data_IF_075244356389
#
_entry.id   IF_075244356389
#
_cell.length_a   1.000
_cell.length_b   1.000
_cell.length_c   1.000
_cell.angle_alpha   90.00
_cell.angle_beta   90.00
_cell.angle_gamma   90.00
#
_symmetry.space_group_name_H-M   'P 1'
#
loop_
_entity.id
_entity.type
_entity.pdbx_description
1 polymer ?
#
# COMPACT_ATOMS: atom_id res chain seq x y z
N UNK A 1 2.28 -3.09 -14.93
CA UNK A 1 1.01 -2.79 -14.04
C UNK A 1 -0.40 -3.50 -14.43
N UNK A 2 -0.73 -4.74 -13.92
CA UNK A 2 -2.18 -4.86 -14.17
C UNK A 2 -2.96 -4.15 -12.99
N UNK A 3 -4.21 -3.36 -13.97
CA UNK A 3 -5.19 -2.50 -12.91
C UNK A 3 -6.22 -3.61 -12.77
N UNK A 4 -6.12 -3.78 -11.33
CA UNK A 4 -6.70 -5.09 -10.82
C UNK A 4 -8.51 -4.31 -11.08
N UNK A 5 -8.57 -3.25 -11.17
CA UNK A 5 -10.08 -3.02 -10.95
C UNK A 5 -10.83 -3.10 -12.49
N UNK A 6 -9.66 -3.37 -13.54
CA UNK A 6 -10.98 -3.98 -14.91
C UNK A 6 -11.11 -5.84 -14.81
N UNK A 7 -10.62 -5.76 -13.74
CA UNK A 7 -10.53 -7.69 -13.74
C UNK A 7 -12.20 -7.40 -13.63
N UNK A 8 -13.04 -8.64 -14.50
CA UNK A 8 -14.00 -9.04 -14.55
C UNK A 8 -15.21 -8.69 -13.14
N UNK A 9 -14.28 -9.79 -12.22
CA UNK A 9 -14.86 -10.31 -10.99
C UNK A 9 -14.85 -8.61 -10.13
N UNK A 10 -14.09 -7.93 -9.84
CA UNK A 10 -13.80 -6.47 -9.34
C UNK A 10 -14.50 -5.61 -9.67
N UNK A 11 -14.61 -5.63 -11.30
CA UNK A 11 -15.80 -4.53 -11.64
C UNK A 11 -17.26 -4.33 -11.47
N UNK A 12 -17.62 -6.05 -11.89
CA UNK A 12 -18.96 -6.49 -11.06
C UNK A 12 -19.11 -5.87 -9.53
N UNK A 13 -18.22 -6.66 -8.30
CA UNK A 13 -18.38 -5.66 -7.41
C UNK A 13 -18.80 -3.77 -7.15
N UNK A 14 -17.60 -3.50 -8.24
CA UNK A 14 -17.43 -2.18 -8.56
C UNK A 14 -18.64 -0.95 -8.89
N UNK A 15 -19.75 -2.45 -10.24
CA UNK A 15 -20.68 -1.76 -10.38
C UNK A 15 -21.48 -1.94 -9.16
N UNK A 16 -21.56 -2.96 -8.60
CA UNK A 16 -23.00 -3.17 -7.68
C UNK A 16 -22.69 -1.98 -6.54
N UNK A 17 -22.05 -1.28 -6.15
CA UNK A 17 -21.49 -0.18 -5.20
C UNK A 17 -21.78 0.65 -6.09
N UNK A 18 -21.21 1.45 -7.18
CA UNK A 18 -21.85 2.48 -8.17
C UNK A 18 -23.17 2.18 -8.60
N UNK A 19 -23.95 1.42 -8.65
CA UNK A 19 -25.24 1.19 -9.06
C UNK A 19 -25.05 1.76 -10.70
N UNK A 20 -23.64 1.62 -11.36
CA UNK A 20 -23.79 1.99 -12.48
C UNK A 20 -22.07 1.65 -13.14
N UNK A 21 -22.23 1.05 -13.93
CA UNK A 21 -20.94 0.28 -14.40
C UNK A 21 -19.88 1.62 -15.04
N UNK A 22 -19.00 1.60 -14.53
CA UNK A 22 -17.52 3.04 -14.88
C UNK A 22 -17.18 2.52 -16.19
N UNK A 23 -16.44 3.79 -16.80
CA UNK A 23 -15.80 3.70 -18.52
C UNK A 23 -14.92 2.86 -17.39
N UNK A 24 -13.53 2.06 -18.47
CA UNK A 24 -11.98 1.96 -18.64
C UNK A 24 -11.25 3.03 -18.06
N UNK A 25 -11.36 3.92 -18.53
CA UNK A 25 -11.01 5.29 -17.93
C UNK A 25 -10.84 5.65 -16.46
N UNK A 26 -12.35 5.37 -16.19
CA UNK A 26 -12.41 5.70 -14.98
C UNK A 26 -11.51 5.07 -13.82
N UNK A 27 -11.55 3.74 -14.35
CA UNK A 27 -11.10 2.19 -13.25
C UNK A 27 -9.71 3.02 -13.43
N UNK A 28 -9.21 2.81 -14.72
CA UNK A 28 -8.14 3.48 -14.53
C UNK A 28 -7.13 4.44 -13.69
N UNK A 29 -8.00 5.78 -13.54
CA UNK A 29 -8.13 6.81 -13.25
C UNK A 29 -8.11 6.79 -10.92
N UNK A 30 -8.96 6.12 -11.46
CA UNK A 30 -9.31 5.71 -9.62
C UNK A 30 -8.33 4.54 -9.03
N UNK A 31 -7.30 3.85 -9.93
CA UNK A 31 -6.56 2.93 -9.75
C UNK A 31 -5.54 3.73 -9.67
N UNK A 32 -4.92 4.52 -10.21
CA UNK A 32 -3.48 5.65 -10.48
C UNK A 32 -4.01 6.51 -8.90
N UNK A 33 -4.99 7.06 -8.49
CA UNK A 33 -5.54 7.57 -7.47
C UNK A 33 -5.56 7.19 -6.44
N UNK A 34 -5.53 5.61 -6.23
CA UNK A 34 -5.20 4.68 -5.01
C UNK A 34 -4.18 4.34 -4.46
N UNK A 35 -2.82 3.99 -5.80
CA UNK A 35 -1.97 3.62 -5.49
C UNK A 35 -1.04 5.14 -4.73
N UNK A 36 -1.52 6.22 -5.20
CA UNK A 36 -0.83 7.38 -4.49
C UNK A 36 -1.26 7.61 -3.38
N UNK A 37 -2.49 7.64 -3.04
CA UNK A 37 -3.40 7.54 -1.86
C UNK A 37 -2.07 6.60 -0.26
N UNK A 38 -2.51 5.33 -1.29
CA UNK A 38 -1.59 4.15 -0.32
C UNK A 38 -0.26 4.51 -0.11
N UNK A 39 0.34 4.63 -1.27
CA UNK A 39 1.42 4.81 -1.21
C UNK A 39 2.60 4.12 -1.37
N UNK A 40 2.10 2.74 -2.13
CA UNK A 40 3.17 1.45 -2.55
C UNK A 40 1.99 1.04 -3.92
N UNK A 41 2.41 0.31 -4.84
CA UNK A 41 1.94 -0.32 -5.74
C UNK A 41 1.14 -1.77 -5.06
N UNK A 42 -0.27 -1.49 -5.44
CA UNK A 42 -1.11 -2.45 -5.39
C UNK A 42 -1.15 -3.86 -6.04
N UNK A 43 -0.75 -4.09 -7.34
CA UNK A 43 -0.17 -5.00 -7.78
C UNK A 43 0.46 -6.10 -7.51
N UNK A 44 0.20 -7.21 -7.61
CA UNK A 44 0.54 -8.56 -7.28
C UNK A 44 2.50 -8.45 -8.24
N UNK A 45 3.60 -8.67 -7.43
CA UNK A 45 4.94 -8.30 -8.19
C UNK A 45 5.95 -9.12 -6.98
N UNK A 46 6.83 -9.62 -7.87
CA UNK A 46 8.35 -9.84 -6.84
C UNK A 46 8.80 -8.64 -7.00
N UNK A 47 9.22 -8.18 -5.71
CA UNK A 47 10.33 -7.20 -5.32
C UNK A 47 11.30 -7.51 -4.50
N UNK A 48 12.87 -6.72 -5.26
CA UNK A 48 13.56 -7.08 -4.12
C UNK A 48 13.74 -5.51 -3.25
N UNK A 49 13.84 -5.75 -2.29
CA UNK A 49 14.65 -4.31 -1.52
C UNK A 49 15.65 -4.60 -0.89
N UNK A 50 16.63 -3.45 -0.83
CA UNK A 50 18.00 -3.85 -0.08
C UNK A 50 17.47 -2.41 1.28
N UNK A 51 17.96 -3.17 2.24
CA UNK A 51 17.34 -2.35 3.76
C UNK A 51 19.03 -2.65 4.49
N UNK A 52 19.37 -1.38 5.43
CA UNK A 52 19.91 -1.59 6.50
C UNK A 52 19.74 -1.96 7.42
N UNK A 53 20.66 -2.64 8.50
CA UNK A 53 20.29 -2.65 9.93
C UNK A 53 19.76 -1.67 10.74
N UNK A 54 18.55 -2.29 11.13
CA UNK A 54 18.39 -1.30 11.98
C UNK A 54 17.83 -0.93 13.54
N UNK A 55 18.53 -2.58 14.23
CA UNK A 55 18.82 -2.56 15.45
C UNK A 55 17.50 -3.12 16.05
N UNK A 56 16.24 -3.21 15.18
CA UNK A 56 15.05 -3.71 15.57
C UNK A 56 15.23 -5.16 14.93
N UNK A 57 14.35 -6.62 15.59
CA UNK A 57 14.06 -7.62 14.89
C UNK A 57 12.88 -7.53 13.61
N UNK A 58 12.39 -6.29 13.46
CA UNK A 58 11.91 -6.33 12.33
C UNK A 58 12.60 -5.40 11.17
N UNK A 59 11.93 -5.89 9.70
CA UNK A 59 12.68 -4.80 8.44
C UNK A 59 11.27 -4.54 7.86
N UNK A 60 10.85 -3.10 7.64
CA UNK A 60 9.69 -2.61 6.93
C UNK A 60 10.05 -2.73 5.09
N UNK A 61 9.08 -4.37 4.62
CA UNK A 61 9.20 -3.66 3.59
C UNK A 61 8.77 -2.33 2.94
N UNK A 62 9.18 -2.02 1.38
CA UNK A 62 8.26 -1.65 0.37
C UNK A 62 7.08 -1.98 -0.20
N UNK A 63 7.37 -2.87 -0.55
CA UNK A 63 5.42 -3.15 -1.26
C UNK A 63 5.04 -4.47 -0.37
N UNK A 64 3.61 -4.01 -0.46
CA UNK A 64 2.65 -5.08 0.91
C UNK A 64 1.17 -5.12 0.32
N UNK A 65 0.36 -6.60 0.57
CA UNK A 65 1.05 -6.74 1.35
C UNK A 65 2.11 -8.11 1.22
N UNK A 66 3.01 -8.62 1.98
CA UNK A 66 4.01 -9.61 1.79
C UNK A 66 3.49 -11.02 1.78
N UNK A 67 2.76 -11.51 0.61
CA UNK A 67 2.47 -13.35 0.90
C UNK A 67 3.62 -14.19 0.71
N UNK A 68 4.90 -14.12 0.36
CA UNK A 68 5.66 -14.94 0.16
C UNK A 68 7.02 -14.14 0.47
N UNK A 69 8.20 -14.90 0.82
CA UNK A 69 9.43 -14.84 0.74
C UNK A 69 10.33 -15.33 -0.14
N UNK A 70 11.05 -14.96 -1.34
CA UNK A 70 11.99 -15.88 -2.21
C UNK A 70 13.43 -16.32 -1.80
N UNK A 71 14.02 -15.27 -1.69
CA UNK A 71 15.38 -14.74 -1.09
C UNK A 71 15.74 -13.75 -0.06
N UNK A 72 16.44 -14.51 1.22
CA UNK A 72 17.54 -13.37 1.81
C UNK A 72 18.68 -13.43 1.84
N UNK A 73 19.33 -12.69 1.55
CA UNK A 73 20.76 -12.13 2.22
C UNK A 73 21.03 -11.10 3.05
N UNK A 74 22.07 -11.81 3.77
CA UNK A 74 22.53 -10.58 5.20
C UNK A 74 23.89 -10.56 4.60
N UNK A 75 24.68 -9.19 4.52
CA UNK A 75 25.85 -8.68 4.13
C UNK A 75 26.28 -9.70 3.15
N UNK A 76 25.93 -9.96 2.05
CA UNK A 76 26.00 -10.97 1.10
C UNK A 76 26.48 -12.71 1.11
N UNK A 77 25.32 -12.76 2.15
CA UNK A 77 25.32 -14.33 2.47
C UNK A 77 23.97 -15.05 2.80
N UNK A 78 23.73 -15.74 1.94
CA UNK A 78 22.12 -16.47 1.78
C UNK A 78 22.47 -16.54 3.20
N UNK A 79 21.18 -16.90 3.86
CA UNK A 79 20.16 -17.41 5.04
C UNK A 79 18.99 -18.20 4.80
N UNK A 80 18.69 -19.04 5.67
CA UNK A 80 17.58 -19.61 5.32
C UNK A 80 16.74 -19.26 5.80
N UNK A 81 15.76 -19.50 5.36
CA UNK A 81 14.63 -18.72 5.03
C UNK A 81 13.27 -18.83 6.23
N UNK A 82 13.57 -20.10 6.40
CA UNK A 82 12.83 -20.72 7.84
C UNK A 82 13.29 -19.83 9.37
N UNK A 83 14.22 -19.04 9.06
CA UNK A 83 15.01 -18.28 10.55
C UNK A 83 14.14 -16.90 10.07
N UNK A 84 13.02 -16.74 9.26
CA UNK A 84 12.18 -15.22 8.97
C UNK A 84 10.63 -15.62 9.09
N UNK A 85 9.59 -15.21 9.50
CA UNK A 85 8.47 -14.68 9.86
C UNK A 85 8.32 -13.29 9.33
N UNK A 86 6.93 -13.63 8.63
CA UNK A 86 6.38 -12.29 7.69
C UNK A 86 5.43 -11.18 8.87
N UNK A 87 5.86 -10.98 8.92
CA UNK A 87 5.57 -9.61 10.24
C UNK A 87 4.47 -9.16 9.42
N UNK A 88 2.78 -9.74 10.25
CA UNK A 88 1.74 -8.90 9.56
C UNK A 88 1.14 -8.76 8.08
N UNK A 89 1.79 -9.66 7.04
CA UNK A 89 2.21 -8.66 5.92
C UNK A 89 2.93 -7.25 5.04
N UNK A 90 3.83 -6.81 6.49
CA UNK A 90 4.30 -5.37 6.74
C UNK A 90 5.47 -5.58 5.85
N UNK A 91 6.57 -6.74 6.32
CA UNK A 91 7.43 -6.67 6.67
C UNK A 91 7.81 -8.56 7.07
N UNK A 92 9.44 -8.30 7.41
CA UNK A 92 10.01 -9.47 8.14
C UNK A 92 10.87 -9.34 9.23
N UNK A 93 10.22 -10.41 10.15
CA UNK A 93 11.16 -10.43 11.44
C UNK A 93 11.91 -11.41 11.20
N UNK A 94 12.71 -11.40 12.29
CA UNK A 94 13.96 -12.68 12.26
C UNK A 94 13.77 -12.85 14.06
N UNK A 95 13.25 -14.37 14.03
CA UNK A 95 13.60 -15.00 15.03
C UNK A 95 14.04 -15.11 15.83
N UNK A 96 15.62 -14.99 15.43
CA UNK A 96 16.82 -15.92 15.60
C UNK A 96 17.88 -14.20 16.84
N UNK A 97 16.91 -12.92 16.76
CA UNK A 97 17.47 -11.70 16.97
C UNK A 97 17.41 -10.74 16.01
N UNK A 98 17.86 -9.83 16.89
CA UNK A 98 17.99 -8.13 16.03
C UNK A 98 18.78 -8.17 14.70
N UNK A 99 18.39 -7.37 13.77
CA UNK A 99 19.37 -6.68 12.65
C UNK A 99 21.11 -6.00 13.38
N UNK A 100 21.66 -6.05 12.85
CA UNK A 100 22.64 -5.36 13.60
C UNK A 100 23.00 -4.35 13.03
N UNK A 101 22.96 -2.88 13.92
CA UNK A 101 23.83 -1.23 13.52
C UNK A 101 24.84 -1.72 13.73
N UNK A 102 25.78 -1.04 12.87
CA UNK A 102 27.26 -1.05 13.43
C UNK A 102 27.26 0.37 13.68
N UNK A 103 28.57 0.10 14.54
CA UNK A 103 28.84 1.18 15.04
C UNK A 103 29.86 1.82 14.18
N UNK A 104 30.01 2.44 13.22
CA UNK A 104 31.43 2.97 12.14
C UNK A 104 32.34 3.09 12.57
N UNK A 105 33.72 2.71 11.72
CA UNK A 105 34.54 2.68 12.20
C UNK A 105 35.16 4.51 12.69
N UNK A 106 34.87 5.24 13.52
CA UNK A 106 34.46 6.60 13.72
C UNK A 106 35.10 6.93 14.99
N UNK A 107 35.12 6.30 16.30
CA UNK A 107 35.77 5.79 17.61
C UNK A 107 37.24 5.23 17.60
N UNK A 108 37.81 6.41 17.99
CA UNK A 108 39.65 5.54 18.26
C UNK A 108 39.31 5.09 19.92
N UNK A 109 38.73 4.01 20.21
CA UNK A 109 38.71 3.60 21.40
C UNK A 109 39.33 2.17 21.93
N UNK A 110 40.31 2.22 22.33
CA UNK A 110 41.10 1.31 22.67
C UNK A 110 40.50 0.26 23.40
N UNK A 111 40.55 -1.39 23.62
CA UNK A 111 40.30 -1.83 24.24
C UNK A 111 38.38 -2.61 24.04
N UNK A 112 38.17 -3.12 23.98
CA UNK A 112 37.22 -4.97 23.75
C UNK A 112 35.43 -3.83 23.46
N UNK A 113 35.54 -4.59 22.66
CA UNK A 113 34.24 -4.53 21.89
C UNK A 113 34.06 -4.60 20.20
N UNK A 114 33.35 -5.96 20.21
CA UNK A 114 33.59 -6.53 18.54
C UNK A 114 33.05 -5.02 17.72
N UNK A 115 33.63 -4.83 17.08
CA UNK A 115 32.71 -3.82 15.99
C UNK A 115 31.63 -4.77 14.83
N UNK A 116 30.58 -4.78 15.08
CA UNK A 116 30.16 -5.67 14.21
C UNK A 116 29.69 -3.94 12.78
N UNK A 117 30.03 -4.60 11.78
CA UNK A 117 29.13 -3.86 10.40
C UNK A 117 27.98 -3.93 10.48
N UNK A 118 26.83 -2.63 10.27
CA UNK A 118 25.74 -2.77 9.96
C UNK A 118 25.52 -3.82 8.86
N UNK A 119 24.36 -4.50 9.01
CA UNK A 119 23.24 -5.50 8.27
C UNK A 119 23.39 -5.12 7.06
N UNK A 120 23.77 -5.26 6.22
CA UNK A 120 22.96 -5.20 4.71
C UNK A 120 22.23 -6.01 4.27
N UNK A 121 21.10 -5.91 4.18
CA UNK A 121 19.93 -6.86 3.75
C UNK A 121 19.39 -6.93 2.99
N UNK A 122 19.32 -7.59 1.87
CA UNK A 122 18.62 -8.24 0.55
C UNK A 122 17.56 -8.91 0.37
N UNK A 123 16.53 -8.56 0.27
CA UNK A 123 15.43 -9.63 0.51
C UNK A 123 14.52 -9.27 -0.99
N UNK A 124 14.60 -10.68 -1.33
CA UNK A 124 13.23 -10.84 -2.41
C UNK A 124 12.19 -11.93 -2.15
N UNK A 125 11.13 -10.66 -2.53
CA UNK A 125 9.33 -11.13 -2.16
C UNK A 125 8.58 -10.87 -3.00
N UNK A 126 7.25 -11.50 -2.71
CA UNK A 126 6.44 -11.53 -3.62
C UNK A 126 5.43 -10.65 -2.48
N UNK A 127 4.51 -9.44 -3.19
CA UNK A 127 4.31 -8.80 -2.44
C UNK A 127 2.80 -8.28 -3.63
N UNK A 128 1.71 -7.78 -3.11
CA UNK A 128 0.93 -7.30 -3.40
C UNK A 128 -0.40 -7.92 -3.39
N UNK A 129 -1.44 -7.62 -3.80
CA UNK A 129 -3.12 -8.19 -4.14
C UNK A 129 -2.91 -8.23 -5.35
N UNK A 130 -4.01 -10.52 -5.06
CA UNK A 130 -4.35 -10.75 -6.38
C UNK A 130 -5.72 -10.23 -6.23
N UNK A 131 -6.57 -10.86 -7.75
CA UNK A 131 -8.32 -10.83 -7.98
C UNK A 131 -9.17 -10.72 -6.61
N UNK A 132 -8.78 -12.46 -6.54
CA UNK A 132 -9.35 -12.99 -5.36
C UNK A 132 -9.19 -12.19 -3.97
N UNK A 133 -8.00 -11.72 -3.74
CA UNK A 133 -7.53 -10.92 -1.79
C UNK A 133 -7.49 -9.70 -2.22
N UNK A 134 -8.58 -8.79 -3.53
CA UNK A 134 -8.36 -7.52 -3.08
C UNK A 134 -9.47 -6.92 -2.03
N UNK A 135 -9.21 -6.51 -1.13
CA UNK A 135 -10.12 -5.82 0.28
C UNK A 135 -11.04 -5.02 -0.28
N UNK A 136 -12.66 -5.60 0.14
CA UNK A 136 -13.65 -4.42 -0.66
C UNK A 136 -13.39 -2.83 -0.36
N UNK A 137 -12.73 -2.63 1.03
CA UNK A 137 -12.79 -1.11 1.35
C UNK A 137 -12.19 -0.85 0.60
N UNK A 138 -10.61 -0.96 -0.07
CA UNK A 138 -10.57 -0.62 -1.73
C UNK A 138 -11.00 -0.55 -2.64
N UNK A 139 -11.65 -1.09 -3.03
CA UNK A 139 -13.11 -1.04 -4.06
C UNK A 139 -13.80 -0.26 -3.60
N UNK A 140 -14.71 -0.08 -2.38
CA UNK A 140 -14.94 1.28 -2.21
C UNK A 140 -14.48 2.60 -2.01
N UNK A 141 -13.34 2.96 -1.80
CA UNK A 141 -12.21 3.59 -1.89
C UNK A 141 -12.26 4.12 -3.43
N UNK A 142 -12.09 3.15 -4.35
CA UNK A 142 -12.21 3.30 -5.63
C UNK A 142 -14.08 3.93 -6.27
N UNK A 143 -14.42 3.44 -6.08
CA UNK A 143 -16.19 3.81 -6.00
C UNK A 143 -15.94 5.19 -5.60
N UNK A 144 -15.60 5.80 -4.61
CA UNK A 144 -15.88 7.33 -3.79
C UNK A 144 -15.00 8.43 -4.84
N UNK A 145 -13.35 7.72 -4.88
CA UNK A 145 -12.87 8.72 -5.58
C UNK A 145 -13.24 8.84 -7.41
N UNK A 146 -13.57 7.99 -7.73
CA UNK A 146 -14.87 7.83 -9.23
C UNK A 146 -15.80 9.09 -9.12
N UNK A 147 -17.27 8.94 -7.84
CA UNK A 147 -17.45 9.81 -7.88
C UNK A 147 -17.30 11.56 -7.15
N UNK A 148 -16.60 11.60 -6.20
CA UNK A 148 -15.42 12.63 -6.54
C UNK A 148 -15.17 13.59 -7.61
N UNK A 149 -14.71 12.72 -8.56
CA UNK A 149 -14.02 13.04 -9.99
C UNK A 149 -14.96 13.29 -10.60
N UNK A 150 -16.46 12.62 -10.99
CA UNK A 150 -17.39 13.09 -11.63
C UNK A 150 -18.23 14.28 -11.06
N UNK A 151 -18.24 14.23 -10.00
CA UNK A 151 -19.17 15.50 -9.39
C UNK A 151 -18.27 16.89 -9.70
N UNK A 152 -16.67 17.09 -9.42
CA UNK A 152 -15.72 17.79 -9.47
C UNK A 152 -15.61 18.26 -11.47
N UNK A 153 -16.21 17.39 -11.90
CA UNK A 153 -16.51 17.44 -13.27
C UNK A 153 -17.95 18.37 -14.00
N UNK A 154 -19.00 17.95 -13.14
CA UNK A 154 -19.69 18.47 -13.79
C UNK A 154 -20.15 19.93 -12.72
N UNK A 155 -19.55 19.88 -11.95
CA UNK A 155 -20.03 21.39 -11.42
C UNK A 155 -19.48 22.71 -12.18
N UNK A 156 -18.50 22.15 -12.98
CA UNK A 156 -17.99 23.68 -13.72
C UNK A 156 -19.20 23.72 -14.92
N UNK A 157 -20.10 23.05 -15.28
CA UNK A 157 -20.25 23.46 -16.61
C UNK A 157 -22.42 23.23 -16.79
N UNK A 158 -23.11 22.90 -15.79
CA UNK A 158 -24.41 22.90 -15.71
C UNK A 158 -25.21 23.57 -14.34
N UNK A 159 -25.82 24.98 -14.82
CA UNK A 159 -27.15 25.23 -13.46
C UNK A 159 -27.95 24.45 -13.50
N UNK A 160 -28.10 23.18 -12.76
CA UNK A 160 -29.27 22.38 -12.45
C UNK A 160 -30.38 23.57 -11.32
N UNK A 161 -31.40 24.14 -12.52
CA UNK A 161 -32.07 25.02 -11.69
C UNK A 161 -32.95 24.09 -10.83
N UNK A 162 -33.12 23.69 -9.39
CA UNK A 162 -34.05 22.60 -8.42
C UNK A 162 -34.44 23.94 -7.79
N UNK A 163 -36.08 23.42 -7.45
CA UNK A 163 -36.93 24.53 -6.74
C UNK A 163 -36.57 24.31 -4.74
N UNK A 164 -36.94 24.88 -4.42
CA UNK A 164 -35.41 25.11 -3.18
C UNK A 164 -35.94 24.76 -2.02
N UNK A 165 -37.39 24.19 -2.12
CA UNK A 165 -38.39 23.96 -0.83
C UNK A 165 -38.42 22.59 -0.03
N UNK A 166 -37.56 21.58 -0.68
CA UNK A 166 -37.75 19.95 -0.34
C UNK A 166 -36.83 19.25 0.13
N UNK A 167 -35.13 19.64 -0.28
CA UNK A 167 -34.27 19.00 -0.29
C UNK A 167 -33.48 19.67 0.46
N UNK A 168 -33.00 19.50 1.79
CA UNK A 168 -31.82 19.45 2.27
C UNK A 168 -30.48 18.72 2.08
N UNK A 169 -30.16 19.21 1.05
CA UNK A 169 -28.70 18.70 0.58
C UNK A 169 -28.13 19.12 1.40
N UNK A 170 -27.54 18.49 2.19
CA UNK A 170 -26.00 18.41 2.76
C UNK A 170 -24.78 18.49 1.69
N UNK A 171 -24.22 19.58 1.07
CA UNK A 171 -23.31 19.09 -0.02
C UNK A 171 -22.36 18.76 1.02
N UNK A 172 -21.69 17.96 0.84
CA UNK A 172 -20.15 17.41 1.84
C UNK A 172 -18.94 18.02 0.48
N UNK A 173 -18.21 19.06 1.77
CA UNK A 173 -17.07 19.30 0.84
C UNK A 173 -15.82 18.49 0.07
N UNK A 174 -15.56 18.87 -0.67
CA UNK A 174 -14.18 18.09 -1.75
C UNK A 174 -13.40 17.62 -0.28
N UNK A 175 -13.07 18.22 0.67
CA UNK A 175 -11.92 17.77 1.62
C UNK A 175 -13.39 17.13 2.78
N UNK A 176 -14.39 17.09 3.15
CA UNK A 176 -14.71 16.25 3.64
C UNK A 176 -14.92 14.78 3.10
N UNK A 177 -15.14 15.02 1.91
CA UNK A 177 -15.03 13.23 0.46
C UNK A 177 -13.54 12.99 0.81
N UNK A 178 -12.54 14.02 0.94
CA UNK A 178 -10.95 13.67 0.97
C UNK A 178 -10.82 12.53 2.39
N UNK A 179 -11.30 13.21 3.27
CA UNK A 179 -11.24 12.56 4.98
C UNK A 179 -12.25 11.11 4.93
N UNK A 180 -13.00 11.04 4.25
CA UNK A 180 -13.51 9.77 4.37
C UNK A 180 -13.15 8.57 3.36
N UNK A 181 -12.09 8.94 1.93
CA UNK A 181 -11.85 8.33 1.23
C UNK A 181 -10.30 7.74 1.71
N UNK A 182 -9.55 8.93 2.53
CA UNK A 182 -8.49 8.47 3.80
C UNK A 182 -8.79 7.70 5.17
N UNK A 183 -10.21 7.63 5.79
CA UNK A 183 -10.33 6.84 6.09
C UNK A 183 -10.66 5.04 6.40
N UNK A 184 -10.84 4.89 4.91
CA UNK A 184 -11.12 3.56 4.06
C UNK A 184 -9.63 2.96 3.72
N UNK A 185 -8.62 3.96 3.08
CA UNK A 185 -7.47 3.65 2.71
C UNK A 185 -6.24 3.48 4.27
N UNK A 186 -6.51 4.42 4.98
CA UNK A 186 -5.17 4.56 6.31
C UNK A 186 -5.23 3.13 6.97
N UNK A 187 -5.66 2.03 6.59
CA UNK A 187 -5.58 0.77 7.24
C UNK A 187 -4.27 0.08 6.41
N UNK A 188 -4.84 0.27 5.15
CA UNK A 188 -3.69 -0.14 4.08
C UNK A 188 -2.22 0.95 4.09
N UNK A 189 -2.19 1.74 4.39
CA UNK A 189 -1.16 2.96 4.12
C UNK A 189 -0.51 1.96 5.86
N UNK A 190 -1.00 2.19 6.85
CA UNK A 190 -0.35 1.54 7.96
C UNK A 190 0.35 0.59 8.37
N UNK A 191 -0.54 -0.65 6.98
CA UNK A 191 0.02 -1.70 7.16
C UNK A 191 1.64 -1.41 6.27
#
# INVERSE_FOLDING_TARGET
MANLLLDPFIKLKVEEICGEMPSDLWLDIAWESLNKLVGYELDFDSKTDIRSGNGKDIIYLTKRPVKEITEIKINNRDRVISEFEIYEGIGIRNKLGCFDVGIGKCFPISKMGSYTETDCVEITYNAGYDETDFPNDLIFAACFIIQAKKQSSSDAGTLKSYKISDISYTWKSQEELNVSIENYVRDYRAM
#
